data_IF_046570036142
#
_entry.id   IF_046570036142
#
_cell.length_a   1.000
_cell.length_b   1.000
_cell.length_c   1.000
_cell.angle_alpha   90.00
_cell.angle_beta   90.00
_cell.angle_gamma   90.00
#
_symmetry.space_group_name_H-M   'P 1'
#
loop_
_entity.id
_entity.type
_entity.pdbx_description
1 polymer ?
#
# COMPACT_ATOMS: atom_id res chain seq x y z
N UNK A 1 -0.27 -12.34 56.76
CA UNK A 1 -1.70 -12.43 56.52
C UNK A 1 -2.06 -13.15 55.11
N UNK A 2 -2.58 -14.03 55.25
CA UNK A 2 -3.08 -15.23 54.11
C UNK A 2 -4.51 -14.78 53.69
N UNK A 3 -4.24 -14.74 52.35
CA UNK A 3 -5.60 -14.55 51.27
C UNK A 3 -6.36 -15.52 51.89
N UNK A 4 -7.77 -15.04 51.91
CA UNK A 4 -8.83 -16.22 51.89
C UNK A 4 -8.89 -16.95 50.83
N UNK A 5 -9.34 -18.50 51.09
CA UNK A 5 -9.39 -19.26 49.96
C UNK A 5 -10.25 -19.05 49.16
N UNK A 6 -11.50 -18.95 49.12
CA UNK A 6 -12.31 -18.55 47.87
C UNK A 6 -11.60 -17.43 46.75
N UNK A 7 -10.91 -16.48 47.52
CA UNK A 7 -10.00 -15.83 46.51
C UNK A 7 -8.91 -16.15 45.97
N UNK A 8 -8.31 -17.21 46.68
CA UNK A 8 -7.32 -18.01 46.09
C UNK A 8 -7.29 -18.96 44.99
N UNK A 9 -8.64 -19.51 45.17
CA UNK A 9 -9.19 -20.66 43.98
C UNK A 9 -9.91 -19.39 43.03
N UNK A 10 -10.22 -18.31 43.32
CA UNK A 10 -11.11 -17.56 41.88
C UNK A 10 -9.20 -17.10 41.35
N UNK A 11 -8.55 -16.29 41.93
CA UNK A 11 -6.99 -15.97 41.40
C UNK A 11 -6.56 -16.89 40.25
N UNK A 12 -6.17 -18.43 40.99
CA UNK A 12 -6.12 -19.83 40.89
C UNK A 12 -6.71 -19.94 39.86
N UNK A 13 -8.05 -20.21 39.12
CA UNK A 13 -8.95 -20.41 38.16
C UNK A 13 -8.68 -19.09 37.23
N UNK A 14 -8.26 -17.67 37.75
CA UNK A 14 -8.29 -16.77 36.14
C UNK A 14 -7.08 -16.76 36.08
N UNK A 15 -5.44 -17.09 36.43
CA UNK A 15 -4.16 -17.20 36.50
C UNK A 15 -4.20 -18.19 35.19
N UNK A 16 -4.77 -19.61 35.59
CA UNK A 16 -5.01 -21.18 34.75
C UNK A 16 -5.72 -20.86 33.18
N UNK A 17 -6.41 -20.07 33.66
CA UNK A 17 -7.44 -18.85 32.69
C UNK A 17 -6.63 -18.21 31.14
N UNK A 18 -5.65 -17.64 31.92
CA UNK A 18 -5.06 -16.32 31.10
C UNK A 18 -3.37 -17.09 30.72
N UNK A 19 -2.66 -17.30 31.92
CA UNK A 19 -1.78 -18.55 31.21
C UNK A 19 -1.69 -20.21 30.83
N UNK A 20 -2.59 -20.54 30.43
CA UNK A 20 -2.43 -21.71 30.61
C UNK A 20 -3.82 -22.46 29.10
N UNK A 21 -3.57 -21.86 27.60
CA UNK A 21 -4.34 -22.40 27.35
C UNK A 21 -3.16 -22.77 25.65
N UNK A 22 -2.50 -23.78 25.47
CA UNK A 22 -1.44 -23.88 24.58
C UNK A 22 -1.26 -25.67 24.31
N UNK A 23 -2.23 -26.02 24.70
CA UNK A 23 -2.42 -28.00 24.08
C UNK A 23 -3.61 -28.45 24.20
N UNK A 24 -4.41 -28.37 23.22
CA UNK A 24 -6.03 -29.20 23.18
C UNK A 24 -5.48 -29.08 21.74
N UNK A 25 -5.71 -29.92 20.81
CA UNK A 25 -5.54 -30.16 19.38
C UNK A 25 -7.13 -30.56 19.06
N UNK A 26 -8.20 -29.47 18.51
CA UNK A 26 -8.69 -29.07 18.56
C UNK A 26 -8.91 -28.13 16.80
N UNK A 27 -9.32 -27.83 16.08
CA UNK A 27 -9.58 -27.67 14.70
C UNK A 27 -8.47 -26.36 14.93
N UNK A 28 -7.44 -26.40 13.93
CA UNK A 28 -6.73 -25.00 13.63
C UNK A 28 -7.40 -24.32 12.74
N UNK A 29 -8.59 -23.38 13.33
CA UNK A 29 -8.73 -21.68 12.78
C UNK A 29 -7.62 -21.11 13.10
N UNK A 30 -6.47 -20.61 12.14
CA UNK A 30 -5.75 -19.56 12.44
C UNK A 30 -5.85 -18.57 13.21
N UNK A 31 -5.51 -18.62 14.52
CA UNK A 31 -5.33 -17.85 15.48
C UNK A 31 -3.87 -16.63 15.05
N UNK A 32 -3.93 -16.27 13.93
CA UNK A 32 -3.05 -15.83 13.50
C UNK A 32 -3.22 -14.10 12.78
N UNK A 33 -4.60 -13.89 14.00
CA UNK A 33 -4.78 -12.16 13.61
C UNK A 33 -3.87 -11.20 14.28
N UNK A 34 -2.53 -11.53 14.30
CA UNK A 34 -1.64 -10.99 14.49
C UNK A 34 -0.51 -10.49 13.94
N UNK A 35 -0.75 -10.67 12.86
CA UNK A 35 0.44 -10.74 11.72
C UNK A 35 0.26 -9.54 10.40
N UNK A 36 -1.37 -8.99 10.75
CA UNK A 36 -1.36 -7.64 9.72
C UNK A 36 -1.42 -6.35 10.39
N UNK A 37 -0.10 -6.21 11.06
CA UNK A 37 -0.41 -5.00 11.13
C UNK A 37 0.13 -4.29 9.64
N UNK A 38 -0.75 -3.32 9.67
CA UNK A 38 -0.68 -2.27 8.65
C UNK A 38 0.27 -1.35 8.64
N UNK A 39 1.40 -1.98 8.20
CA UNK A 39 2.56 -1.41 8.00
C UNK A 39 3.07 -0.65 6.46
N UNK A 40 2.78 0.56 6.79
CA UNK A 40 2.90 1.54 5.65
C UNK A 40 4.47 1.47 5.43
N UNK A 41 4.62 1.61 4.17
CA UNK A 41 6.60 1.10 4.11
C UNK A 41 6.78 2.87 4.24
N UNK A 42 7.48 2.78 5.45
CA UNK A 42 8.53 3.90 5.99
C UNK A 42 9.14 4.32 4.80
N UNK A 43 10.18 3.75 4.31
CA UNK A 43 11.24 4.05 3.25
C UNK A 43 10.42 5.55 2.55
N UNK A 44 9.10 4.83 1.97
CA UNK A 44 8.00 5.85 1.31
C UNK A 44 7.55 6.72 1.47
N UNK A 45 7.07 6.57 3.18
CA UNK A 45 6.72 7.64 3.55
C UNK A 45 7.78 8.95 4.01
N UNK A 46 8.49 8.71 4.52
CA UNK A 46 10.16 9.74 4.63
C UNK A 46 10.50 10.18 3.10
N UNK A 47 10.39 9.17 2.45
CA UNK A 47 10.90 10.46 1.07
C UNK A 47 9.36 11.00 0.43
N UNK A 48 8.32 11.04 0.78
CA UNK A 48 7.43 11.85 0.16
C UNK A 48 7.30 12.74 1.23
N UNK A 49 7.82 12.62 2.21
CA UNK A 49 7.88 13.79 4.00
C UNK A 49 8.36 14.88 3.10
N UNK A 50 9.89 14.60 2.64
CA UNK A 50 11.13 15.45 2.26
C UNK A 50 10.86 16.00 0.98
N UNK A 51 10.19 15.39 0.22
CA UNK A 51 9.49 15.76 -1.21
C UNK A 51 8.82 16.95 -0.97
N UNK A 52 8.05 16.88 -0.46
CA UNK A 52 7.11 18.27 0.30
C UNK A 52 7.73 19.30 0.77
N UNK A 53 8.52 19.65 1.35
CA UNK A 53 9.68 20.74 1.73
C UNK A 53 10.58 20.71 0.10
N UNK A 54 10.92 19.74 -0.47
CA UNK A 54 11.98 19.92 -1.39
C UNK A 54 10.92 20.56 -2.26
N UNK A 55 9.47 20.71 -2.88
CA UNK A 55 9.23 20.96 -3.84
C UNK A 55 9.11 22.45 -3.80
N UNK A 56 8.78 23.38 -2.76
CA UNK A 56 8.79 24.87 -3.49
C UNK A 56 9.60 25.52 -2.91
N UNK A 57 10.72 24.65 -2.85
CA UNK A 57 11.96 25.01 -3.61
C UNK A 57 12.89 24.69 -4.71
N UNK A 58 12.42 23.46 -5.48
CA UNK A 58 12.47 23.16 -6.87
C UNK A 58 11.47 23.70 -7.56
N UNK A 59 10.81 24.50 -7.02
CA UNK A 59 9.39 25.19 -7.66
C UNK A 59 10.26 26.94 -7.71
N UNK A 60 10.56 27.01 -6.44
CA UNK A 60 11.49 28.60 -6.68
C UNK A 60 12.14 28.55 -7.25
N UNK A 61 13.10 27.62 -7.18
CA UNK A 61 14.32 27.52 -8.50
C UNK A 61 13.92 27.84 -9.73
N UNK A 62 13.67 27.00 -10.19
CA UNK A 62 12.36 27.00 -11.27
C UNK A 62 12.34 27.94 -12.19
N UNK A 63 11.42 29.02 -11.30
CA UNK A 63 11.02 30.13 -11.44
C UNK A 63 12.48 31.01 -12.09
N UNK A 64 13.18 31.17 -10.59
CA UNK A 64 14.39 32.56 -10.68
C UNK A 64 14.78 31.91 -11.91
N UNK A 65 15.31 30.63 -12.31
CA UNK A 65 15.96 30.47 -13.49
C UNK A 65 16.00 30.44 -14.76
N UNK A 66 14.51 30.31 -14.60
CA UNK A 66 13.19 30.99 -16.21
C UNK A 66 13.52 32.44 -16.26
N UNK A 67 13.39 33.48 -15.52
CA UNK A 67 13.21 34.75 -15.07
C UNK A 67 14.47 35.54 -15.91
N UNK A 68 15.73 34.55 -15.18
CA UNK A 68 16.83 35.22 -15.72
C UNK A 68 17.11 34.88 -16.76
N UNK A 69 16.94 33.64 -17.44
CA UNK A 69 17.02 33.07 -19.45
C UNK A 69 15.74 33.66 -19.93
N UNK A 70 14.90 33.92 -19.84
CA UNK A 70 14.03 34.94 -20.31
C UNK A 70 14.06 35.42 -21.47
N UNK A 71 14.70 36.44 -21.37
CA UNK A 71 15.82 37.07 -22.89
C UNK A 71 16.11 36.54 -23.52
N UNK A 72 16.64 35.73 -23.69
CA UNK A 72 17.90 34.48 -24.22
C UNK A 72 16.70 33.65 -24.97
N UNK A 73 15.78 33.14 -24.49
CA UNK A 73 14.63 32.24 -25.08
C UNK A 73 14.01 32.73 -25.83
N UNK A 74 13.71 31.15 -26.72
CA UNK A 74 12.79 31.55 -28.00
C UNK A 74 11.50 31.98 -27.63
N UNK A 75 10.69 32.18 -28.27
CA UNK A 75 8.99 32.53 -27.35
C UNK A 75 8.53 30.79 -27.45
N UNK A 76 8.56 30.00 -28.20
CA UNK A 76 7.94 28.48 -28.36
C UNK A 76 8.38 27.93 -26.62
N UNK A 77 10.18 27.78 -26.55
CA UNK A 77 10.74 27.43 -25.44
C UNK A 77 9.82 28.18 -24.32
N UNK A 78 9.91 29.47 -24.01
CA UNK A 78 8.81 30.15 -22.80
C UNK A 78 8.20 29.50 -22.72
N UNK A 79 6.92 29.39 -24.11
CA UNK A 79 5.21 28.63 -23.93
C UNK A 79 5.33 27.82 -23.01
N UNK A 80 6.15 26.71 -23.53
CA UNK A 80 6.84 25.05 -23.20
C UNK A 80 7.03 24.95 -21.48
N UNK A 81 8.22 25.59 -21.35
CA UNK A 81 8.71 26.04 -20.20
C UNK A 81 7.47 26.66 -19.01
N UNK A 82 7.28 27.33 -18.89
CA UNK A 82 5.73 27.79 -18.51
C UNK A 82 4.22 26.74 -18.18
N UNK A 83 4.10 26.69 -19.27
CA UNK A 83 3.40 25.29 -19.07
C UNK A 83 3.81 24.04 -18.44
N UNK A 84 4.69 23.60 -18.73
CA UNK A 84 5.48 22.59 -17.40
C UNK A 84 5.41 22.77 -16.37
N UNK A 85 5.77 24.09 -15.97
CA UNK A 85 6.00 24.88 -14.78
C UNK A 85 4.21 24.37 -14.09
N UNK A 86 3.59 24.53 -14.81
CA UNK A 86 2.36 24.51 -14.08
C UNK A 86 1.44 23.06 -13.83
N UNK A 87 1.96 22.35 -14.73
CA UNK A 87 1.25 21.30 -15.00
C UNK A 87 2.35 20.63 -14.06
N UNK A 88 3.38 20.68 -13.91
CA UNK A 88 4.46 20.02 -12.61
C UNK A 88 3.84 20.03 -11.65
N UNK A 89 3.82 21.25 -11.26
CA UNK A 89 2.90 21.52 -9.98
C UNK A 89 1.79 21.15 -9.50
N UNK A 90 1.05 21.13 -10.53
CA UNK A 90 -0.61 20.62 -10.30
C UNK A 90 0.01 19.15 -10.63
N UNK A 91 0.16 18.24 -10.81
CA UNK A 91 0.47 16.91 -10.77
C UNK A 91 1.56 16.52 -9.84
N UNK A 92 2.41 16.98 -9.40
CA UNK A 92 3.75 17.06 -8.11
C UNK A 92 2.15 17.27 -6.84
N UNK A 93 1.43 18.18 -6.18
CA UNK A 93 0.55 18.10 -5.61
C UNK A 93 -0.55 17.01 -5.57
N UNK A 94 -1.35 16.56 -6.82
CA UNK A 94 -2.17 15.21 -6.66
C UNK A 94 -1.10 14.08 -6.56
N UNK A 95 -0.14 14.18 -6.94
CA UNK A 95 1.03 12.70 -6.36
C UNK A 95 1.04 12.61 -5.11
N UNK A 96 1.63 13.67 -4.46
CA UNK A 96 2.40 13.52 -3.34
C UNK A 96 0.77 13.41 -2.22
N UNK A 97 -0.26 13.89 -2.80
CA UNK A 97 -1.31 13.42 -1.74
C UNK A 97 -1.79 12.04 -1.69
N UNK A 98 -2.31 11.14 -3.48
CA UNK A 98 -1.86 9.69 -3.57
C UNK A 98 -1.00 8.96 -2.89
N UNK A 99 0.61 9.99 -2.95
CA UNK A 99 1.68 8.84 -2.03
C UNK A 99 1.50 8.62 -0.59
N UNK A 100 0.95 9.86 -0.28
CA UNK A 100 0.75 9.98 1.51
C UNK A 100 -0.49 8.83 1.96
N UNK A 101 -1.39 9.45 1.09
CA UNK A 101 -2.89 8.32 1.10
C UNK A 101 -2.82 7.01 0.67
N UNK A 102 -2.56 6.90 -0.39
CA UNK A 102 -2.18 5.36 -0.90
C UNK A 102 -1.39 4.01 0.02
N UNK A 103 -0.01 5.15 0.54
CA UNK A 103 0.57 4.21 1.52
C UNK A 103 0.30 3.86 3.13
N UNK A 104 -0.63 5.38 3.66
CA UNK A 104 -0.65 5.16 5.12
C UNK A 104 -1.84 4.23 5.12
N UNK A 105 -3.10 4.40 4.40
CA UNK A 105 -4.31 3.67 4.01
C UNK A 105 -4.33 1.94 3.64
N UNK A 106 -3.00 1.89 3.00
CA UNK A 106 -2.54 0.83 2.18
C UNK A 106 -3.76 0.43 1.09
N UNK A 107 -4.06 1.54 0.42
CA UNK A 107 -4.95 2.03 -0.83
C UNK A 107 -4.61 1.53 -2.11
N UNK A 108 -4.35 0.23 -2.44
CA UNK A 108 -3.65 -0.14 -4.38
C UNK A 108 -4.21 0.93 -5.11
N UNK A 109 -5.59 1.41 -5.45
CA UNK A 109 -5.61 2.48 -6.37
C UNK A 109 -4.95 3.83 -6.29
N UNK A 110 -4.72 3.90 -5.34
CA UNK A 110 -4.67 5.26 -4.68
C UNK A 110 -2.63 5.64 -5.21
N UNK A 111 -2.25 4.38 -4.37
CA UNK A 111 -0.67 3.74 -4.66
C UNK A 111 -0.53 3.97 -6.33
N UNK A 112 -1.85 2.79 -6.79
CA UNK A 112 -1.39 2.56 -8.19
C UNK A 112 -1.42 4.08 -8.86
N UNK A 113 -2.05 4.89 -8.44
CA UNK A 113 -2.20 6.08 -9.11
C UNK A 113 -1.23 7.40 -8.83
N UNK A 114 -0.31 7.16 -7.45
CA UNK A 114 1.11 7.30 -7.74
C UNK A 114 1.88 7.48 -8.30
N UNK A 115 2.14 5.72 -8.71
CA UNK A 115 3.15 5.29 -9.20
C UNK A 115 3.10 5.64 -11.01
N UNK A 116 1.48 5.43 -11.18
CA UNK A 116 1.43 6.15 -12.66
C UNK A 116 1.58 7.33 -13.24
N UNK A 117 1.28 8.06 -12.02
CA UNK A 117 1.47 9.99 -12.19
C UNK A 117 2.88 9.72 -12.51
N UNK A 118 3.67 9.35 -11.52
CA UNK A 118 5.57 9.12 -11.43
C UNK A 118 5.86 8.83 -12.67
N UNK A 119 5.89 7.86 -13.50
CA UNK A 119 6.20 7.36 -14.37
C UNK A 119 5.91 8.02 -16.04
N UNK A 120 4.38 7.88 -15.83
CA UNK A 120 4.08 8.00 -17.35
C UNK A 120 4.11 9.67 -17.31
N UNK A 121 3.88 10.36 -16.53
CA UNK A 121 3.91 11.91 -16.39
C UNK A 121 4.55 12.55 -15.74
N UNK A 122 5.61 12.39 -14.38
CA UNK A 122 6.69 12.71 -14.11
C UNK A 122 8.14 12.84 -14.60
N UNK A 123 8.05 11.16 -15.16
CA UNK A 123 9.36 10.87 -15.23
C UNK A 123 9.58 11.48 -16.74
N UNK A 124 9.21 10.99 -17.80
CA UNK A 124 9.40 12.14 -18.86
C UNK A 124 9.47 13.75 -18.97
N UNK A 125 8.50 14.52 -18.30
CA UNK A 125 8.42 15.97 -18.16
C UNK A 125 10.10 15.87 -17.53
N UNK A 126 10.95 15.15 -16.44
CA UNK A 126 11.79 15.66 -15.86
C UNK A 126 13.24 15.18 -16.70
N UNK A 127 13.20 14.28 -17.35
CA UNK A 127 13.95 13.56 -18.51
C UNK A 127 13.68 15.14 -19.35
N UNK A 128 12.90 15.71 -20.24
CA UNK A 128 12.79 16.53 -20.59
C UNK A 128 13.56 17.94 -20.64
N UNK A 129 13.21 18.26 -19.39
CA UNK A 129 14.03 19.23 -18.72
C UNK A 129 15.73 18.92 -17.95
N UNK A 130 16.13 17.80 -18.26
CA UNK A 130 17.33 17.10 -17.76
C UNK A 130 18.31 17.16 -19.24
N UNK A 131 17.36 16.89 -20.54
CA UNK A 131 18.44 16.34 -22.13
C UNK A 131 18.34 17.38 -22.89
N UNK A 132 17.22 18.49 -22.79
CA UNK A 132 16.94 19.39 -23.62
C UNK A 132 17.99 20.44 -23.78
N UNK A 133 18.95 20.39 -24.54
CA UNK A 133 20.40 21.35 -24.71
C UNK A 133 19.46 22.53 -25.69
N UNK A 134 18.32 22.80 -25.54
CA UNK A 134 17.55 23.83 -26.20
C UNK A 134 16.67 24.89 -25.10
N UNK A 135 16.74 24.38 -24.17
CA UNK A 135 16.41 24.87 -22.75
C UNK A 135 17.27 26.31 -22.40
N UNK A 136 18.79 25.75 -22.86
CA UNK A 136 20.13 26.59 -22.40
C UNK A 136 20.18 26.35 -20.45
N UNK A 137 20.15 24.96 -20.14
CA UNK A 137 19.94 24.74 -19.01
C UNK A 137 21.28 25.09 -18.04
N UNK A 138 20.71 25.80 -17.03
CA UNK A 138 21.91 26.45 -16.38
C UNK A 138 22.13 25.01 -15.51
N UNK A 139 23.80 25.13 -14.43
CA UNK A 139 24.21 24.55 -13.51
C UNK A 139 22.98 23.96 -12.45
N UNK A 140 22.75 25.25 -11.64
CA UNK A 140 21.66 25.49 -10.62
C UNK A 140 20.00 24.31 -11.10
N UNK A 141 19.79 24.48 -12.37
CA UNK A 141 18.74 24.36 -13.08
C UNK A 141 18.43 22.23 -12.80
N UNK A 142 20.15 22.30 -14.07
CA UNK A 142 20.13 21.05 -13.86
C UNK A 142 20.77 20.23 -12.22
N UNK A 143 20.97 20.81 -11.63
CA UNK A 143 21.55 20.30 -10.01
C UNK A 143 20.21 19.97 -9.16
N UNK A 144 19.02 20.86 -9.57
CA UNK A 144 17.87 20.74 -8.54
C UNK A 144 16.65 19.78 -9.72
N UNK A 145 17.11 19.73 -10.69
CA UNK A 145 16.13 18.43 -11.62
C UNK A 145 16.62 17.04 -11.22
N UNK A 146 17.98 16.88 -11.12
CA UNK A 146 18.97 15.77 -10.71
C UNK A 146 18.59 15.71 -9.54
N UNK A 147 18.16 16.34 -8.43
CA UNK A 147 17.43 15.67 -7.60
C UNK A 147 16.33 15.23 -7.31
N UNK A 148 15.42 16.18 -7.88
CA UNK A 148 14.46 15.54 -8.03
C UNK A 148 14.03 14.59 -8.59
N UNK A 149 14.58 13.85 -9.64
CA UNK A 149 14.64 12.66 -10.57
C UNK A 149 15.23 11.56 -9.84
N UNK A 150 16.22 11.74 -8.75
CA UNK A 150 16.60 10.70 -7.55
C UNK A 150 15.65 10.55 -6.46
N UNK A 151 14.92 11.65 -6.01
CA UNK A 151 13.73 11.27 -5.18
C UNK A 151 12.64 10.60 -6.24
N UNK A 152 12.43 11.27 -6.93
CA UNK A 152 10.90 10.71 -8.15
C UNK A 152 11.83 8.92 -8.48
N UNK A 153 12.87 8.82 -8.88
CA UNK A 153 13.09 7.46 -9.07
C UNK A 153 13.03 6.65 -8.07
N UNK A 154 13.67 6.89 -6.79
CA UNK A 154 13.66 6.15 -5.43
C UNK A 154 11.94 5.92 -4.99
N UNK A 155 11.28 7.10 -4.85
CA UNK A 155 9.67 6.76 -5.06
C UNK A 155 9.43 5.76 -5.79
N UNK A 156 9.49 5.81 -7.10
CA UNK A 156 9.10 4.94 -7.83
C UNK A 156 8.92 3.27 -7.60
N UNK A 157 10.34 3.20 -7.59
CA UNK A 157 10.62 1.82 -7.24
C UNK A 157 10.47 1.47 -5.70
N UNK A 158 10.07 1.88 -4.73
CA UNK A 158 9.42 2.09 -3.74
C UNK A 158 7.86 2.04 -4.14
N UNK A 159 7.45 2.50 -4.39
CA UNK A 159 5.99 2.20 -4.77
C UNK A 159 5.92 0.81 -5.42
N UNK A 160 6.79 0.72 -6.40
CA UNK A 160 6.44 -0.89 -6.84
C UNK A 160 6.56 -2.03 -5.77
N UNK A 161 7.52 -1.96 -4.89
CA UNK A 161 7.50 -2.82 -4.21
C UNK A 161 6.44 -3.16 -3.03
N UNK A 162 5.78 -1.66 -2.43
CA UNK A 162 4.89 -1.54 -1.71
C UNK A 162 3.23 -2.39 -2.50
N UNK A 163 3.03 -2.00 -3.68
CA UNK A 163 2.50 -2.28 -4.91
C UNK A 163 2.31 -3.96 -5.18
N UNK A 164 3.42 -4.01 -4.79
CA UNK A 164 3.62 -5.40 -5.29
C UNK A 164 3.11 -6.40 -3.70
N UNK A 165 3.56 -6.11 -2.81
CA UNK A 165 3.15 -6.39 -1.68
C UNK A 165 1.53 -5.97 -0.87
N UNK A 166 1.49 -5.31 -1.72
CA UNK A 166 -0.52 -5.12 -1.15
C UNK A 166 -1.40 -5.79 -2.22
N UNK A 167 -0.87 -6.42 -3.08
CA UNK A 167 -1.56 -6.89 -4.24
C UNK A 167 -1.31 -8.23 -4.03
N UNK A 168 0.00 -9.08 -3.52
CA UNK A 168 0.06 -10.39 -3.03
C UNK A 168 -1.21 -10.27 -1.69
N UNK A 169 -0.55 -9.51 -0.84
CA UNK A 169 -1.86 -10.07 0.47
C UNK A 169 -3.00 -9.66 0.09
N UNK A 170 -3.64 -9.10 -0.83
CA UNK A 170 -4.67 -9.08 -1.20
C UNK A 170 -5.20 -10.21 -1.47
N UNK A 171 -4.50 -10.39 -2.85
CA UNK A 171 -4.84 -11.90 -3.19
C UNK A 171 -5.27 -12.79 -2.27
N UNK A 172 -3.96 -13.27 -1.41
CA UNK A 172 -4.48 -14.19 -0.38
C UNK A 172 -5.43 -14.22 0.76
N UNK A 173 -6.13 -11.93 1.08
CA UNK A 173 -7.12 -12.36 1.63
C UNK A 173 -8.54 -12.64 0.42
N UNK A 174 -8.38 -12.54 -0.28
CA UNK A 174 -9.53 -13.05 -1.01
C UNK A 174 -9.71 -14.76 -1.41
N UNK A 175 -8.26 -15.48 -1.04
CA UNK A 175 -8.61 -16.86 -1.81
C UNK A 175 -9.11 -17.13 0.17
N UNK A 176 -8.66 -16.95 0.95
CA UNK A 176 -8.89 -17.51 2.43
C UNK A 176 -10.66 -17.09 2.65
N UNK A 177 -10.90 -15.66 2.02
CA UNK A 177 -12.47 -15.51 2.43
C UNK A 177 -13.20 -16.34 1.41
N UNK A 178 -12.86 -16.97 0.22
CA UNK A 178 -13.54 -17.69 -0.72
C UNK A 178 -13.45 -19.10 0.06
N UNK A 179 -12.59 -19.66 0.53
CA UNK A 179 -12.62 -21.19 1.41
C UNK A 179 -13.74 -20.99 2.95
N UNK A 180 -13.79 -19.55 3.42
CA UNK A 180 -14.50 -19.18 4.70
C UNK A 180 -15.73 -19.54 4.47
N UNK A 181 -16.39 -18.78 2.95
CA UNK A 181 -17.69 -19.26 2.35
C UNK A 181 -18.41 -20.20 2.33
N UNK A 182 -16.82 -20.87 1.69
CA UNK A 182 -17.79 -22.75 1.71
C UNK A 182 -17.24 -23.66 2.92
N UNK A 183 -17.23 -23.11 4.00
CA UNK A 183 -17.34 -23.98 4.91
C UNK A 183 -18.34 -23.34 5.73
N UNK A 184 -18.96 -22.24 5.48
CA UNK A 184 -20.21 -21.79 6.20
C UNK A 184 -21.54 -21.75 5.70
N UNK A 185 -21.00 -22.88 4.55
CA UNK A 185 -22.54 -23.76 4.03
C UNK A 185 -22.08 -25.01 4.17
N UNK A 186 -23.05 -25.46 5.30
CA UNK A 186 -23.55 -27.08 5.59
C UNK A 186 -23.39 -27.60 4.02
N UNK A 187 -23.01 -28.66 3.58
CA UNK A 187 -23.93 -29.09 1.82
C UNK A 187 -24.80 -29.35 2.33
N UNK A 188 -25.53 -29.60 1.16
CA UNK A 188 -27.26 -29.56 1.05
C UNK A 188 -27.43 -31.16 1.46
N UNK A 189 -28.68 -31.29 2.16
CA UNK A 189 -28.23 -32.79 3.46
C UNK A 189 -28.83 -33.78 2.27
N UNK A 190 -27.56 -34.27 1.97
CA UNK A 190 -27.20 -35.69 0.84
C UNK A 190 -26.68 -36.43 1.50
N UNK A 191 -26.27 -36.35 2.79
CA UNK A 191 -25.80 -37.09 3.98
C UNK A 191 -26.46 -38.00 4.38
N UNK A 192 -27.83 -37.41 4.50
CA UNK A 192 -28.83 -37.69 5.36
C UNK A 192 -29.82 -39.08 4.74
N UNK A 193 -29.82 -38.62 3.36
CA UNK A 193 -30.49 -39.69 2.43
C UNK A 193 -30.27 -40.91 2.51
N UNK A 194 -28.73 -41.06 2.52
CA UNK A 194 -27.95 -42.32 2.21
C UNK A 194 -28.00 -43.41 3.88
N UNK A 195 -28.23 -42.80 5.04
CA UNK A 195 -28.17 -43.23 6.36
C UNK A 195 -29.76 -43.91 6.68
N UNK A 196 -30.68 -42.95 5.52
CA UNK A 196 -32.27 -43.47 5.89
C UNK A 196 -32.47 -44.80 5.03
N UNK A 197 -31.82 -44.63 3.76
CA UNK A 197 -31.88 -45.49 3.15
C UNK A 197 -31.37 -47.29 2.90
N UNK A 198 -29.78 -46.82 4.32
CA UNK A 198 -29.23 -48.04 4.47
C UNK A 198 -30.11 -49.03 5.74
N UNK A 199 -30.42 -47.68 7.06
CA UNK A 199 -31.43 -48.26 7.64
C UNK A 199 -32.70 -48.93 7.10
N UNK A 200 -33.46 -48.43 6.31
CA UNK A 200 -34.59 -49.06 6.08
C UNK A 200 -34.41 -50.18 5.15
N UNK A 201 -33.12 -50.30 4.36
CA UNK A 201 -32.92 -51.86 3.51
C UNK A 201 -32.46 -52.86 4.64
N UNK A 202 -31.67 -52.54 5.81
CA UNK A 202 -31.40 -53.39 6.79
C UNK A 202 -32.87 -54.07 7.43
N UNK A 203 -33.72 -53.11 7.46
CA UNK A 203 -35.48 -53.92 8.20
C UNK A 203 -36.25 -54.71 6.96
N UNK A 204 -35.81 -54.92 6.07
CA UNK A 204 -36.64 -55.27 4.92
C UNK A 204 -35.91 -56.83 4.38
N UNK A 205 -34.66 -57.20 5.04
CA UNK A 205 -33.84 -58.31 4.66
C UNK A 205 -33.94 -59.21 5.84
N UNK A 206 -35.54 -60.17 5.46
CA UNK A 206 -35.73 -61.15 6.32
C UNK A 206 -36.83 -62.07 5.77
N UNK A 207 -36.26 -63.51 5.01
CA UNK A 207 -36.76 -64.37 5.22
C UNK A 207 -35.97 -65.65 5.85
#
# INVERSE_FOLDING_TARGET
MSLPEPLRRRLGSFSRTVFTDSHRPGPQYPADRAGIEIISSLPLQMSLYFNVYFFPFWWLSTVVMLHLKYPVLSDYYKFILVTIMILVSLIEVIRLYLGYVGNLQEKVPELAGFWLLSLLLQLPVILFLLFNEGLKIQPLERAVNIIFALFLSFQVIAAFVTLKRTVNKLAAHFRLNEFDQLEEHPAPEFYSLGKEERAVSMACGGP
#
